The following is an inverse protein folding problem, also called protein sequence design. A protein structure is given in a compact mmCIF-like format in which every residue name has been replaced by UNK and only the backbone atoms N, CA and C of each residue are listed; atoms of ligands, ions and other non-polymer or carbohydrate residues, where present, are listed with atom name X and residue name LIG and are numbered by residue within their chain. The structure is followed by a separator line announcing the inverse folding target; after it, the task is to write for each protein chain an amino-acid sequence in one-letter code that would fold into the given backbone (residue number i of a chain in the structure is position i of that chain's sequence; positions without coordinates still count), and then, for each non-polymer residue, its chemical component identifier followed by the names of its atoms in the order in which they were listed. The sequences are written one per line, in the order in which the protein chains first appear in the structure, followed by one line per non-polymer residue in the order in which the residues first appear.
data_IF_915495409891
#
_entry.id   IF_915495409891
#
_cell.length_a   1.000
_cell.length_b   1.000
_cell.length_c   1.000
_cell.angle_alpha   90.00
_cell.angle_beta   90.00
_cell.angle_gamma   90.00
#
_symmetry.space_group_name_H-M   'P 1'
#
loop_
_entity.id
_entity.type
_entity.pdbx_description
1 polymer ?
#
# COMPACT_ATOMS: atom_id res chain seq x y z
N UNK A 1 15.64 7.24 8.57
CA UNK A 1 14.53 6.44 9.10
C UNK A 1 14.41 5.19 7.77
N UNK A 2 14.33 3.88 8.36
CA UNK A 2 13.22 2.57 7.60
C UNK A 2 12.37 3.00 7.29
N UNK A 3 12.04 3.53 5.37
CA UNK A 3 10.51 4.10 4.85
C UNK A 3 10.26 2.68 5.00
N UNK A 4 9.29 2.06 5.99
CA UNK A 4 8.92 0.79 6.14
C UNK A 4 7.49 1.11 5.76
N UNK A 5 6.77 0.46 4.91
CA UNK A 5 5.86 0.85 4.04
C UNK A 5 4.50 0.07 5.40
N UNK A 6 3.16 0.85 5.79
CA UNK A 6 2.61 0.36 6.19
C UNK A 6 2.31 -1.04 6.07
N UNK A 7 1.36 -1.71 5.16
CA UNK A 7 1.69 -2.94 4.53
C UNK A 7 2.51 -3.79 5.35
N UNK A 8 3.58 -3.68 5.15
CA UNK A 8 4.84 -4.73 6.00
C UNK A 8 4.41 -5.16 7.15
N UNK A 9 3.93 -4.05 7.90
CA UNK A 9 3.60 -4.33 9.14
C UNK A 9 2.06 -5.23 9.01
N UNK A 10 0.93 -4.71 8.38
CA UNK A 10 -0.34 -5.36 8.53
C UNK A 10 -0.06 -6.37 7.94
N UNK A 11 0.92 -7.34 6.85
CA UNK A 11 0.93 -8.23 6.37
C UNK A 11 1.71 -9.24 7.03
N UNK A 12 2.46 -8.77 8.05
CA UNK A 12 2.94 -9.67 9.48
C UNK A 12 2.13 -10.12 10.58
N UNK A 13 1.13 -9.12 10.49
CA UNK A 13 -0.29 -8.88 11.73
C UNK A 13 -1.59 -9.72 11.53
N UNK A 14 -1.34 -9.72 9.94
CA UNK A 14 -2.46 -10.60 9.28
C UNK A 14 -2.00 -12.09 9.32
N UNK A 15 -0.83 -12.51 8.74
CA UNK A 15 -0.37 -13.29 8.81
C UNK A 15 -0.09 -14.14 10.40
N UNK A 16 -0.30 -13.75 10.76
CA UNK A 16 0.16 -14.07 12.84
C UNK A 16 -1.26 -14.03 13.15
N UNK A 17 -2.14 -13.71 13.20
CA UNK A 17 -3.86 -13.85 13.51
C UNK A 17 -4.28 -15.54 12.57
N UNK A 18 -3.99 -15.43 10.85
CA UNK A 18 -4.06 -16.64 10.38
C UNK A 18 -3.67 -18.15 10.78
N UNK A 19 -2.24 -17.84 11.89
CA UNK A 19 -1.72 -18.71 12.24
C UNK A 19 -2.66 -19.61 13.08
N UNK A 20 -3.92 -18.97 14.06
CA UNK A 20 -4.61 -19.37 14.63
C UNK A 20 -6.29 -19.88 14.11
N UNK A 21 -6.06 -19.64 13.25
CA UNK A 21 -7.54 -19.67 12.09
C UNK A 21 -7.63 -20.91 11.60
N UNK A 22 -6.74 -21.46 10.98
CA UNK A 22 -6.88 -22.99 10.46
C UNK A 22 -5.23 -23.91 10.72
N UNK A 23 -5.54 -24.95 10.46
CA UNK A 23 -4.47 -25.93 10.61
C UNK A 23 -3.51 -25.25 9.64
N UNK A 24 -2.14 -25.50 10.55
CA UNK A 24 -1.10 -25.06 9.53
C UNK A 24 -0.54 -25.73 7.83
N UNK A 25 -0.71 -26.80 8.72
CA UNK A 25 -0.10 -28.11 8.10
C UNK A 25 -1.22 -29.07 6.94
N UNK A 26 -2.70 -28.74 7.16
CA UNK A 26 -3.54 -29.67 6.59
C UNK A 26 -4.75 -28.34 6.10
N UNK A 27 -5.34 -28.80 4.84
CA UNK A 27 -6.84 -28.22 4.61
C UNK A 27 -8.01 -29.06 5.08
N UNK A 28 -7.86 -29.61 5.83
CA UNK A 28 -8.50 -30.85 6.32
C UNK A 28 -9.77 -29.62 7.12
N UNK A 29 -10.84 -29.68 6.96
CA UNK A 29 -12.13 -29.65 7.45
C UNK A 29 -11.56 -29.51 9.38
N UNK A 30 -11.83 -28.63 9.74
CA UNK A 30 -11.83 -28.71 11.50
C UNK A 30 -12.84 -29.03 11.38
N UNK A 31 -12.33 -29.78 13.02
CA UNK A 31 -13.38 -30.85 13.51
C UNK A 31 -14.46 -30.35 13.87
N UNK A 32 -16.17 -30.33 13.70
CA UNK A 32 -17.09 -29.82 14.04
C UNK A 32 -17.62 -29.16 15.21
N UNK A 33 -16.79 -29.89 16.73
CA UNK A 33 -17.11 -29.47 17.79
C UNK A 33 -16.04 -28.16 18.33
N UNK A 34 -15.08 -27.84 17.32
CA UNK A 34 -14.09 -26.81 17.36
C UNK A 34 -14.11 -25.85 16.66
N UNK A 35 -14.96 -25.05 16.58
CA UNK A 35 -14.95 -23.76 15.83
C UNK A 35 -14.11 -22.76 15.65
N UNK A 36 -13.98 -22.45 14.70
CA UNK A 36 -12.79 -21.14 14.85
C UNK A 36 -12.58 -20.22 15.73
N UNK A 37 -12.19 -19.54 16.44
CA UNK A 37 -11.76 -18.82 17.68
C UNK A 37 -12.25 -17.88 17.59
N UNK A 38 -13.33 -17.21 18.75
CA UNK A 38 -13.39 -15.93 18.78
C UNK A 38 -12.91 -15.07 18.61
N UNK A 39 -11.62 -15.39 19.42
CA UNK A 39 -10.79 -14.36 20.02
C UNK A 39 -9.75 -13.85 18.54
N UNK A 40 -9.62 -14.97 18.04
CA UNK A 40 -8.94 -14.61 16.49
C UNK A 40 -9.51 -13.91 15.45
N UNK A 41 -11.08 -14.46 15.36
CA UNK A 41 -12.18 -12.87 14.79
C UNK A 41 -12.17 -12.18 15.04
N UNK A 42 -12.09 -11.51 16.57
CA UNK A 42 -12.34 -10.65 17.17
C UNK A 42 -10.59 -9.66 16.72
N UNK A 43 -9.72 -10.41 16.61
CA UNK A 43 -8.27 -10.21 16.50
C UNK A 43 -8.21 -9.58 15.31
N UNK A 44 -8.84 -10.26 14.15
CA UNK A 44 -9.12 -9.50 13.15
C UNK A 44 -9.89 -8.36 12.77
N UNK A 45 -11.08 -8.50 13.43
CA UNK A 45 -11.92 -7.30 14.05
C UNK A 45 -11.37 -5.75 14.27
N UNK A 46 -10.75 -6.64 15.69
CA UNK A 46 -9.48 -5.36 15.78
C UNK A 46 -8.77 -5.20 15.07
N UNK A 47 -8.20 -5.28 14.28
CA UNK A 47 -7.11 -5.49 13.19
C UNK A 47 -7.58 -4.16 11.95
N UNK A 48 -9.03 -4.76 11.50
CA UNK A 48 -9.58 -3.55 10.37
C UNK A 48 -10.06 -2.31 11.32
N UNK A 49 -10.71 -2.39 12.56
CA UNK A 49 -10.71 -1.59 13.46
C UNK A 49 -9.55 -0.26 13.56
N UNK A 50 -8.64 -0.75 13.95
CA UNK A 50 -7.50 -0.20 14.18
C UNK A 50 -6.78 0.41 12.82
N UNK A 51 -7.09 -0.02 11.45
CA UNK A 51 -6.41 0.34 10.67
C UNK A 51 -7.83 1.57 10.15
N UNK A 52 -8.75 1.43 10.20
CA UNK A 52 -9.78 2.17 9.58
C UNK A 52 -9.65 3.89 10.41
N UNK A 53 -9.78 3.57 11.42
CA UNK A 53 -10.12 4.31 12.43
C UNK A 53 -8.33 5.60 12.33
N UNK A 54 -7.37 4.46 12.41
CA UNK A 54 -6.07 4.87 12.45
C UNK A 54 -5.99 5.93 11.38
N UNK A 55 -6.61 5.11 10.25
CA UNK A 55 -6.30 6.48 9.01
C UNK A 55 -6.70 7.18 8.89
N UNK A 56 -8.05 7.54 9.51
CA UNK A 56 -9.40 8.40 9.46
C UNK A 56 -9.00 9.56 10.27
N UNK A 57 -8.12 9.17 11.73
CA UNK A 57 -7.79 10.34 12.67
C UNK A 57 -6.26 10.70 12.06
N UNK A 58 -5.92 10.39 11.15
CA UNK A 58 -4.43 11.05 11.05
C UNK A 58 -4.47 11.93 10.26
N UNK A 59 -5.63 11.57 9.04
CA UNK A 59 -6.24 12.80 8.01
C UNK A 59 -6.43 13.53 8.27
N UNK A 60 -7.53 13.76 9.83
CA UNK A 60 -8.31 14.82 10.56
C UNK A 60 -6.96 15.77 10.93
N UNK A 61 -6.05 14.49 11.39
CA UNK A 61 -5.24 15.45 12.35
C UNK A 61 -4.09 16.16 11.52
N UNK A 62 -3.87 15.93 10.24
CA UNK A 62 -2.49 15.79 9.35
C UNK A 62 -2.35 17.06 8.96
N UNK A 63 -3.34 17.28 8.42
CA UNK A 63 -3.70 17.82 6.99
C UNK A 63 -4.76 18.90 6.92
N UNK A 64 -5.10 20.39 6.84
CA UNK A 64 -5.94 20.95 6.49
C UNK A 64 -7.13 20.73 5.19
N UNK A 65 -6.72 20.52 4.72
CA UNK A 65 -7.34 19.77 2.84
C UNK A 65 -8.30 18.73 3.01
N UNK A 66 -8.03 17.96 4.45
CA UNK A 66 -9.25 16.86 5.37
C UNK A 66 -10.16 17.45 5.43
N UNK A 67 -9.80 18.79 6.34
CA UNK A 67 -10.84 19.81 6.79
C UNK A 67 -11.64 20.42 6.03
N UNK A 68 -11.09 20.76 5.07
CA UNK A 68 -11.27 21.76 4.37
C UNK A 68 -12.11 21.03 2.94
N UNK A 69 -12.56 19.51 2.99
CA UNK A 69 -13.11 18.71 1.66
C UNK A 69 -12.21 19.31 0.43
N UNK A 70 -11.11 19.19 0.34
CA UNK A 70 -10.36 19.77 -0.99
C UNK A 70 -9.02 18.62 -1.43
N UNK A 71 -8.87 17.82 -0.69
CA UNK A 71 -7.56 16.48 -0.47
C UNK A 71 -7.97 16.18 -1.87
N UNK A 72 -9.25 15.71 -1.94
CA UNK A 72 -8.92 14.99 -3.51
C UNK A 72 -8.91 15.41 -4.72
N UNK A 73 -8.80 16.75 -4.56
CA UNK A 73 -8.25 17.86 -5.69
C UNK A 73 -7.11 17.83 -6.31
N UNK A 74 -6.17 17.19 -5.13
CA UNK A 74 -4.92 16.64 -5.71
C UNK A 74 -4.31 15.03 -5.62
N UNK A 75 -5.14 14.62 -5.02
CA UNK A 75 -4.29 13.17 -4.51
C UNK A 75 -4.48 12.18 -5.42
N UNK A 76 -5.07 12.58 -6.59
CA UNK A 76 -5.59 12.06 -7.57
C UNK A 76 -4.18 11.83 -8.79
N UNK A 77 -3.66 13.07 -8.70
CA UNK A 77 -2.49 13.48 -9.44
C UNK A 77 -0.88 13.17 -8.44
N UNK A 78 -1.06 13.26 -7.31
CA UNK A 78 0.41 13.35 -6.50
C UNK A 78 0.27 11.82 -5.99
N UNK A 79 -0.73 10.68 -6.14
CA UNK A 79 -0.28 9.39 -5.71
C UNK A 79 0.48 9.40 -6.40
N UNK A 80 1.38 8.25 -5.36
CA UNK A 80 2.80 7.10 -5.47
C UNK A 80 3.08 6.94 -7.70
N UNK A 81 1.96 5.79 -7.54
CA UNK A 81 2.15 5.77 -9.21
C UNK A 81 0.37 5.63 -9.15
N UNK A 82 -0.01 6.94 -9.67
CA UNK A 82 -1.48 6.58 -10.61
C UNK A 82 -1.83 5.90 -11.32
N UNK A 83 -3.03 5.33 -11.58
CA UNK A 83 -3.40 4.11 -12.74
C UNK A 83 -4.37 5.17 -13.86
N UNK A 84 -4.74 4.80 -14.19
CA UNK A 84 -5.67 5.33 -15.74
C UNK A 84 -6.87 5.65 -15.33
N UNK A 85 -7.50 5.36 -14.42
CA UNK A 85 -8.77 6.27 -13.59
C UNK A 85 -8.81 7.18 -13.32
N UNK A 86 -7.43 6.95 -12.04
CA UNK A 86 -7.30 8.85 -11.50
C UNK A 86 -6.68 9.31 -12.65
N UNK A 87 -6.15 9.77 -13.71
CA UNK A 87 -6.64 10.26 -14.86
C UNK A 87 -7.90 11.13 -15.09
N UNK A 88 -8.63 10.10 -14.75
CA UNK A 88 -10.13 11.14 -15.25
C UNK A 88 -10.73 11.31 -14.08
N UNK A 89 -10.51 10.18 -12.51
CA UNK A 89 -11.31 11.24 -11.82
C UNK A 89 -10.36 12.51 -11.20
N UNK A 90 -9.33 12.91 -11.29
CA UNK A 90 -8.74 14.57 -11.18
C UNK A 90 -9.38 15.27 -11.95
N UNK A 91 -9.87 15.06 -12.59
CA UNK A 91 -11.08 16.35 -13.54
C UNK A 91 -12.47 16.07 -13.13
N UNK A 92 -12.76 15.20 -12.11
CA UNK A 92 -14.49 15.08 -11.34
C UNK A 92 -14.49 17.12 -10.66
N UNK A 93 -15.55 17.35 -10.72
CA UNK A 93 -16.11 18.76 -10.35
C UNK A 93 -15.81 18.63 -8.73
N UNK A 94 -15.57 20.15 -8.36
CA UNK A 94 -14.97 20.05 -6.76
C UNK A 94 -16.33 19.59 -5.94
N UNK A 95 -17.17 19.57 -6.20
CA UNK A 95 -18.71 19.18 -5.53
C UNK A 95 -18.23 17.48 -5.23
N UNK A 96 -18.13 16.90 -6.19
CA UNK A 96 -17.48 15.41 -6.12
C UNK A 96 -16.15 14.70 -5.15
N UNK A 97 -15.45 15.76 -5.27
CA UNK A 97 -14.27 15.46 -4.37
C UNK A 97 -14.46 15.86 -2.94
N UNK A 98 -15.30 16.95 -2.80
CA UNK A 98 -15.73 17.00 -1.38
C UNK A 98 -17.00 16.25 -0.81
N UNK A 99 -17.81 15.47 -1.85
CA UNK A 99 -18.38 14.06 -1.35
C UNK A 99 -17.50 13.23 -1.28
N UNK A 100 -16.26 12.81 -1.86
CA UNK A 100 -15.52 11.47 -1.59
C UNK A 100 -14.57 11.99 -0.07
N UNK A 101 -14.01 13.15 0.17
CA UNK A 101 -14.18 13.43 1.09
C UNK A 101 -15.06 12.88 1.97
N UNK A 102 -15.75 13.56 2.18
CA UNK A 102 -16.91 13.11 3.48
C UNK A 102 -17.14 11.65 3.07
N UNK A 103 -17.44 10.63 2.08
CA UNK A 103 -17.56 9.34 2.20
C UNK A 103 -16.18 9.12 2.72
N UNK A 104 -15.25 9.30 2.66
CA UNK A 104 -14.03 8.63 3.29
C UNK A 104 -13.86 9.07 4.61
N UNK A 105 -14.35 10.41 5.25
CA UNK A 105 -14.32 10.26 6.76
C UNK A 105 -15.37 9.25 7.26
N UNK A 106 -16.75 9.09 6.54
CA UNK A 106 -17.65 8.57 7.28
C UNK A 106 -17.21 6.96 7.41
N UNK A 107 -16.47 6.43 6.51
CA UNK A 107 -15.80 5.03 6.26
C UNK A 107 -14.61 4.61 7.32
N UNK A 108 -13.85 5.76 7.13
CA UNK A 108 -12.61 5.68 8.20
C UNK A 108 -12.48 6.13 9.42
N UNK A 109 -13.86 6.83 9.87
CA UNK A 109 -14.17 7.57 11.08
C UNK A 109 -15.45 6.50 11.95
N UNK A 110 -16.39 6.61 11.48
CA UNK A 110 -17.99 6.38 11.93
C UNK A 110 -17.94 4.43 11.70
N UNK A 111 -18.19 4.21 10.13
CA UNK A 111 -18.12 2.68 10.06
C UNK A 111 -17.49 1.91 11.38
N UNK A 112 -16.48 2.08 11.66
CA UNK A 112 -15.10 1.05 12.48
C UNK A 112 -15.97 0.56 13.35
N UNK A 113 -16.73 1.79 14.02
CA UNK A 113 -17.61 1.49 15.13
C UNK A 113 -18.69 0.67 15.11
N UNK A 114 -19.24 0.54 13.78
CA UNK A 114 -20.31 -0.79 13.61
C UNK A 114 -19.54 -1.98 13.96
N UNK A 115 -18.78 -2.57 14.31
CA UNK A 115 -18.26 -3.89 14.55
C UNK A 115 -18.85 -4.01 16.28
N UNK A 116 -19.12 -2.79 16.73
CA UNK A 116 -19.34 -3.10 18.14
C UNK A 116 -21.16 -3.03 18.26
N UNK A 117 -21.91 -2.67 17.25
CA UNK A 117 -23.49 -2.28 17.24
C UNK A 117 -24.27 -3.80 16.86
N UNK A 118 -23.83 -5.10 17.33
CA UNK A 118 -24.49 -5.95 17.13
C UNK A 118 -24.71 -6.36 15.37
N UNK A 119 -24.87 -7.86 15.48
CA UNK A 119 -24.81 -8.55 14.03
C UNK A 119 -25.07 -7.74 12.38
N UNK A 120 -26.11 -7.18 12.07
CA UNK A 120 -26.15 -6.12 11.56
C UNK A 120 -25.62 -5.63 10.89
N UNK A 121 -25.25 -4.42 12.12
CA UNK A 121 -23.74 -3.23 11.72
C UNK A 121 -22.65 -3.62 11.47
N UNK A 122 -22.21 -4.86 12.04
CA UNK A 122 -20.73 -5.88 11.90
C UNK A 122 -21.06 -6.27 10.80
N UNK A 123 -22.11 -6.90 9.57
CA UNK A 123 -21.99 -7.59 8.31
C UNK A 123 -22.07 -6.03 7.52
N UNK A 124 -23.01 -4.75 8.04
CA UNK A 124 -22.62 -3.62 7.31
C UNK A 124 -21.34 -2.97 7.34
N UNK A 125 -20.59 -3.00 8.01
CA UNK A 125 -19.03 -2.98 8.16
C UNK A 125 -18.34 -3.37 7.22
N UNK A 126 -18.21 -4.66 7.12
CA UNK A 126 -17.59 -5.74 6.52
C UNK A 126 -17.86 -5.50 5.04
N UNK A 127 -18.78 -4.97 4.38
CA UNK A 127 -19.19 -5.24 3.00
C UNK A 127 -19.28 -3.34 3.02
N UNK A 128 -18.80 -2.40 3.74
CA UNK A 128 -18.53 -0.88 3.38
C UNK A 128 -16.86 -1.02 2.97
N UNK A 129 -16.18 -1.75 4.47
CA UNK A 129 -15.19 -1.77 4.09
C UNK A 129 -14.48 -2.66 2.75
N UNK A 130 -14.82 -3.54 2.91
CA UNK A 130 -14.64 -4.51 1.43
C UNK A 130 -15.00 -3.38 0.03
N UNK A 131 -16.19 -3.12 0.19
CA UNK A 131 -16.49 -1.84 -1.09
C UNK A 131 -15.29 -0.89 -1.14
N UNK A 132 -15.55 0.21 -0.28
CA UNK A 132 -14.57 1.09 -0.14
C UNK A 132 -12.68 0.58 -0.76
N UNK A 133 -12.11 -0.06 -0.10
CA UNK A 133 -11.19 -0.80 -0.67
C UNK A 133 -10.90 -1.24 -2.37
N UNK A 134 -12.05 -1.83 -2.73
CA UNK A 134 -12.43 -2.05 -4.22
C UNK A 134 -12.23 -0.96 -4.82
N UNK A 135 -12.72 -0.01 -4.13
CA UNK A 135 -12.69 1.37 -4.89
C UNK A 135 -11.50 1.95 -4.90
N UNK A 136 -10.64 2.43 -3.91
CA UNK A 136 -9.60 2.64 -3.63
C UNK A 136 -8.36 2.11 -4.27
N UNK A 137 -8.52 0.17 -4.42
CA UNK A 137 -7.62 -0.43 -5.92
C UNK A 137 -7.63 -0.11 -7.17
N UNK A 138 -9.49 0.44 -7.62
CA UNK A 138 -10.13 0.90 -8.81
C UNK A 138 -9.28 2.24 -9.46
N UNK A 139 -9.12 3.26 -8.05
CA UNK A 139 -8.96 5.06 -8.11
C UNK A 139 -6.90 4.68 -7.93
N UNK A 140 -6.28 3.62 -7.44
CA UNK A 140 -4.86 4.17 -7.42
C UNK A 140 -4.27 2.85 -7.45
N UNK A 141 -2.93 3.02 -7.50
CA UNK A 141 -1.93 1.76 -6.87
C UNK A 141 -1.36 1.82 -5.50
N UNK A 142 -2.17 1.07 -4.87
CA UNK A 142 -1.69 1.49 -3.53
C UNK A 142 -1.09 -0.09 -2.94
N UNK A 143 -0.55 -0.47 -3.35
CA UNK A 143 -0.11 -2.27 -3.49
C UNK A 143 -1.51 -3.06 -3.03
N UNK A 144 -0.42 -3.70 -1.90
CA UNK A 144 -1.13 -4.97 -1.21
C UNK A 144 -1.63 -4.16 -0.15
N UNK A 145 -1.57 -2.94 -0.01
CA UNK A 145 -2.26 -2.26 1.37
C UNK A 145 -3.93 -2.76 1.72
N UNK A 146 -4.78 -2.33 0.28
CA UNK A 146 -6.36 -2.59 0.27
C UNK A 146 -6.44 -4.07 0.39
N UNK A 147 -5.72 -4.81 -0.33
CA UNK A 147 -5.70 -6.33 -1.02
C UNK A 147 -5.78 -6.89 1.00
N UNK A 148 -4.70 -6.13 1.70
CA UNK A 148 -4.37 -7.13 3.08
C UNK A 148 -5.57 -6.41 4.08
N UNK A 149 -5.53 -5.13 3.53
CA UNK A 149 -7.49 -4.52 4.56
C UNK A 149 -8.39 -5.57 4.32
N UNK A 150 -8.59 -5.87 3.16
CA UNK A 150 -10.20 -6.40 2.68
C UNK A 150 -10.11 -7.97 3.87
N UNK A 151 -8.39 -8.30 3.75
CA UNK A 151 -8.53 -9.96 4.38
C UNK A 151 -9.54 -9.87 6.06
N UNK A 152 -8.93 -8.94 6.46
CA UNK A 152 -9.91 -8.65 8.13
C UNK A 152 -10.86 -8.70 8.03
N UNK A 153 -11.46 -7.83 7.19
CA UNK A 153 -12.79 -7.06 6.99
C UNK A 153 -13.52 -8.59 6.81
N UNK A 154 -13.48 -9.72 6.17
CA UNK A 154 -14.12 -11.01 5.53
C UNK A 154 -14.89 -11.18 7.76
N UNK A 155 -13.90 -11.49 8.00
CA UNK A 155 -13.71 -11.81 9.98
C UNK A 155 -15.51 -11.11 10.07
N UNK A 156 -16.08 -10.27 9.62
CA UNK A 156 -17.38 -9.27 9.81
C UNK A 156 -18.68 -10.34 9.31
N UNK A 157 -18.01 -11.36 8.76
CA UNK A 157 -19.36 -12.14 7.89
C UNK A 157 -19.56 -13.52 8.69
N UNK A 158 -20.50 -13.83 8.83
CA UNK A 158 -20.58 -15.19 9.22
C UNK A 158 -21.21 -16.26 8.09
N UNK A 159 -21.53 -17.58 8.42
CA UNK A 159 -21.56 -18.49 6.85
C UNK A 159 -23.38 -18.30 6.91
N UNK A 160 -24.30 -17.70 7.48
CA UNK A 160 -25.52 -17.41 7.51
C UNK A 160 -25.17 -16.28 6.30
N UNK A 161 -24.69 -15.46 6.33
CA UNK A 161 -24.66 -14.03 5.79
C UNK A 161 -24.44 -14.26 4.08
N UNK A 162 -23.36 -15.37 3.93
CA UNK A 162 -22.81 -15.80 3.02
C UNK A 162 -23.84 -16.98 2.02
N UNK A 163 -24.54 -17.21 2.80
CA UNK A 163 -25.42 -18.48 2.35
C UNK A 163 -26.42 -18.31 0.72
N UNK A 164 -25.93 -16.77 0.26
CA UNK A 164 -26.65 -16.61 -1.24
C UNK A 164 -25.77 -16.82 -1.62
N UNK A 165 -24.16 -16.65 -1.68
CA UNK A 165 -23.42 -17.34 -3.03
C UNK A 165 -23.47 -18.70 -3.53
N UNK A 166 -24.49 -19.25 -2.30
CA UNK A 166 -24.30 -21.03 -2.56
C UNK A 166 -25.80 -21.45 -3.16
N UNK A 167 -26.10 -22.17 -4.10
CA UNK A 167 -27.16 -22.51 -4.53
C UNK A 167 -27.97 -23.66 -3.14
N UNK A 168 -29.36 -23.08 -3.26
CA UNK A 168 -30.22 -23.58 -2.66
C UNK A 168 -31.40 -25.10 -3.11
N UNK A 169 -31.21 -25.30 -4.18
CA UNK A 169 -31.07 -26.91 -5.28
C UNK A 169 -31.03 -27.61 -4.04
N UNK A 170 -31.67 -28.78 -4.11
CA UNK A 170 -32.01 -30.16 -3.51
C UNK A 170 -30.13 -30.89 -3.55
N UNK A 171 -29.39 -30.67 -2.70
CA UNK A 171 -28.11 -31.44 -2.86
C UNK A 171 -27.07 -30.14 -2.77
N UNK A 172 -27.50 -28.97 -2.93
CA UNK A 172 -26.21 -27.65 -2.86
C UNK A 172 -25.85 -27.81 -1.15
N UNK A 173 -24.77 -26.83 -1.28
CA UNK A 173 -23.87 -26.72 -0.28
C UNK A 173 -24.96 -26.17 0.95
N UNK A 174 -25.60 -25.43 0.73
CA UNK A 174 -26.65 -24.91 1.26
C UNK A 174 -27.40 -25.55 2.63
N UNK A 175 -28.06 -26.62 1.76
CA UNK A 175 -28.86 -27.56 1.89
C UNK A 175 -28.51 -28.55 2.77
N UNK A 176 -27.24 -28.95 2.20
CA UNK A 176 -26.45 -30.04 3.33
C UNK A 176 -25.97 -29.03 4.28
N UNK A 177 -25.60 -28.46 4.62
CA UNK A 177 -25.30 -27.21 5.56
C UNK A 177 -26.38 -27.35 6.70
N UNK A 178 -27.87 -26.94 6.24
CA UNK A 178 -28.58 -27.17 7.00
C UNK A 178 -29.36 -28.28 7.53
N UNK A 179 -28.87 -29.42 6.10
CA UNK A 179 -29.09 -30.89 7.18
C UNK A 179 -28.10 -31.12 8.42
N UNK A 180 -27.08 -31.04 7.90
CA UNK A 180 -25.68 -30.89 9.11
C UNK A 180 -26.26 -30.50 10.55
N UNK A 181 -27.04 -29.28 10.21
CA UNK A 181 -27.37 -28.57 11.83
C UNK A 181 -28.36 -29.14 12.32
N UNK A 182 -29.68 -29.30 11.60
CA UNK A 182 -30.08 -29.69 12.06
C UNK A 182 -30.22 -31.44 12.79
N UNK A 183 -29.22 -32.13 12.19
CA UNK A 183 -29.18 -33.17 12.70
C UNK A 183 -28.28 -33.57 14.18
N UNK A 184 -27.41 -31.56 13.91
CA UNK A 184 -26.36 -32.10 15.77
C UNK A 184 -27.72 -31.35 16.59
N UNK A 185 -28.39 -30.81 15.90
CA UNK A 185 -29.42 -29.94 17.17
C UNK A 185 -30.25 -31.29 17.83
N UNK A 186 -30.59 -32.39 16.75
CA UNK A 186 -31.59 -33.70 16.86
C UNK A 186 -30.68 -34.51 18.03
N UNK A 187 -29.37 -34.99 17.51
CA UNK A 187 -28.69 -35.75 18.29
C UNK A 187 -28.06 -35.55 19.96
N UNK A 188 -28.69 -34.39 20.55
CA UNK A 188 -28.37 -33.81 22.17
C UNK A 188 -27.95 -34.42 23.14
N UNK A 189 -26.86 -35.33 22.73
CA UNK A 189 -25.75 -36.07 23.65
C UNK A 189 -24.13 -35.51 23.40
N UNK A 190 -23.71 -35.05 24.10
CA UNK A 190 -22.47 -33.91 24.00
C UNK A 190 -21.56 -35.33 24.76
N UNK A 191 -20.65 -36.17 24.19
CA UNK A 191 -19.80 -36.78 24.72
C UNK A 191 -18.52 -35.57 25.08
N UNK A 192 -17.88 -35.95 26.89
CA UNK A 192 -17.59 -35.66 27.12
C UNK A 192 -16.36 -34.60 26.16
N UNK A 193 -15.54 -33.11 26.19
CA UNK A 193 -14.69 -32.36 25.29
C UNK A 193 -13.03 -33.11 25.99
N UNK A 194 -12.48 -33.54 24.88
CA UNK A 194 -11.33 -34.03 24.83
C UNK A 194 -9.80 -33.15 25.26
N UNK A 195 -9.60 -33.50 25.96
CA UNK A 195 -8.44 -33.23 26.90
C UNK A 195 -7.85 -31.58 25.70
N UNK A 196 -7.31 -32.27 24.80
CA UNK A 196 -7.01 -31.07 23.87
C UNK A 196 -7.59 -29.47 23.67
N UNK A 197 -9.58 -29.76 23.65
CA UNK A 197 -10.28 -28.86 23.99
C UNK A 197 -9.62 -27.91 24.75
N UNK A 198 -9.78 -28.24 25.72
CA UNK A 198 -9.46 -27.93 26.78
C UNK A 198 -7.83 -26.82 26.40
N UNK A 199 -6.84 -27.39 26.63
CA UNK A 199 -5.73 -27.08 25.98
C UNK A 199 -6.05 -25.44 24.78
N UNK A 200 -6.82 -25.71 23.93
CA UNK A 200 -6.99 -24.73 22.42
C UNK A 200 -7.71 -23.52 23.40
N UNK A 201 -8.88 -23.67 24.37
CA UNK A 201 -9.46 -22.82 24.95
C UNK A 201 -8.62 -22.22 25.83
N UNK A 202 -7.73 -22.79 26.90
CA UNK A 202 -6.25 -21.82 27.05
C UNK A 202 -5.34 -21.22 26.60
N UNK A 203 -4.99 -21.55 25.16
CA UNK A 203 -4.21 -21.14 24.47
C UNK A 203 -4.80 -20.03 23.56
N UNK A 204 -6.07 -19.94 23.68
CA UNK A 204 -6.97 -19.12 22.99
C UNK A 204 -6.94 -17.62 23.89
N UNK A 205 -7.52 -18.03 25.22
CA UNK A 205 -7.77 -16.69 25.58
C UNK A 205 -6.46 -16.22 26.29
N UNK A 206 -5.34 -17.09 26.35
CA UNK A 206 -3.77 -16.34 26.79
C UNK A 206 -3.58 -15.65 25.84
N UNK A 207 -3.83 -16.38 24.68
CA UNK A 207 -3.47 -15.11 23.35
C UNK A 207 -4.15 -13.63 23.11
N UNK A 208 -5.75 -14.43 23.56
CA UNK A 208 -6.81 -13.36 23.85
C UNK A 208 -6.24 -11.68 24.68
N UNK A 209 -5.51 -12.42 25.95
CA UNK A 209 -5.22 -11.23 27.24
C UNK A 209 -3.77 -11.11 26.38
N UNK A 210 -2.53 -11.12 25.49
CA UNK A 210 -1.58 -11.10 25.01
C UNK A 210 -1.94 -9.74 24.23
N UNK A 211 -2.98 -9.73 23.16
CA UNK A 211 -3.45 -8.56 22.62
C UNK A 211 -4.18 -7.53 22.83
N UNK A 212 -4.54 -7.76 24.03
CA UNK A 212 -5.26 -6.78 24.88
C UNK A 212 -4.27 -6.26 25.48
N UNK A 213 -3.11 -6.89 26.00
CA UNK A 213 -2.26 -6.39 26.76
C UNK A 213 -1.36 -5.44 25.39
N UNK A 214 -0.89 -5.64 24.57
CA UNK A 214 -0.28 -5.02 23.45
C UNK A 214 -1.22 -3.84 22.73
N UNK A 215 -2.41 -4.08 23.10
CA UNK A 215 -3.35 -2.91 22.89
C UNK A 215 -3.25 -1.83 23.26
N UNK A 216 -2.50 -1.80 24.54
CA UNK A 216 -2.83 -0.49 25.39
C UNK A 216 -2.00 0.76 24.59
N UNK A 217 -0.88 0.31 24.57
CA UNK A 217 0.18 1.25 23.69
C UNK A 217 -0.51 2.21 22.48
N UNK A 218 -1.10 0.84 21.76
CA UNK A 218 -2.10 1.82 20.39
C UNK A 218 -3.18 2.14 20.80
N UNK A 219 -3.90 1.95 21.97
CA UNK A 219 -5.34 2.77 22.17
C UNK A 219 -4.94 4.24 22.52
N UNK A 220 -3.59 3.94 23.64
CA UNK A 220 -3.34 5.95 23.76
C UNK A 220 -2.56 6.36 22.92
N UNK A 221 -1.88 5.85 21.83
CA UNK A 221 -2.00 6.45 20.76
C UNK A 221 -2.94 6.84 19.82
N UNK A 222 -3.87 6.46 19.77
CA UNK A 222 -5.30 6.53 18.92
C UNK A 222 -5.91 7.57 19.99
N UNK A 223 -5.73 7.51 20.85
CA UNK A 223 -6.62 8.86 21.74
C UNK A 223 -5.55 10.40 21.65
N UNK A 224 -4.31 10.20 21.73
CA UNK A 224 -2.96 11.10 21.34
C UNK A 224 -3.69 11.95 20.22
N UNK A 225 -3.36 13.43 20.55
CA UNK A 225 -3.56 14.22 19.43
C UNK A 225 -2.34 14.54 18.93
N UNK A 226 -1.11 13.88 19.14
CA UNK A 226 0.17 13.97 18.30
C UNK A 226 0.14 11.96 17.94
N UNK A 227 -0.78 11.41 16.99
CA UNK A 227 -1.21 10.17 16.86
C UNK A 227 0.29 9.99 15.97
N UNK A 228 1.04 8.83 16.47
CA UNK A 228 2.12 8.45 15.11
C UNK A 228 1.91 7.17 14.76
N UNK A 229 1.97 7.76 13.06
CA UNK A 229 1.80 6.30 12.01
C UNK A 229 3.09 5.58 11.86
N UNK A 230 1.99 4.19 11.38
CA UNK A 230 2.82 2.56 11.01
C UNK A 230 4.05 2.71 12.28
N UNK A 231 3.84 2.68 13.35
CA UNK A 231 4.58 2.22 14.30
C UNK A 231 4.13 1.01 15.00
N UNK A 232 5.34 0.18 15.14
CA UNK A 232 5.24 -0.96 16.01
C UNK A 232 5.62 -0.50 17.29
N UNK A 233 5.37 -1.16 18.53
CA UNK A 233 5.47 -0.87 20.24
C UNK A 233 6.34 -2.15 20.62
N UNK A 234 6.43 -2.85 19.82
CA UNK A 234 6.97 -3.90 20.22
C UNK A 234 8.13 -4.83 18.94
N UNK A 235 9.40 -5.55 19.88
CA UNK A 235 10.24 -6.34 19.11
C UNK A 235 9.21 -7.27 17.55
N UNK A 236 8.47 -7.80 18.02
CA UNK A 236 7.85 -9.22 17.37
C UNK A 236 6.55 -8.48 16.29
N UNK A 237 6.39 -6.42 16.69
CA UNK A 237 5.97 -6.10 15.35
C UNK A 237 4.58 -6.88 15.20
N UNK A 238 3.08 -7.23 16.35
CA UNK A 238 2.36 -7.92 16.43
C UNK A 238 1.46 -6.56 17.26
N UNK A 239 -0.04 -6.19 16.35
CA UNK A 239 -0.76 -4.97 17.17
C UNK A 239 0.04 -3.69 17.03
N UNK A 240 0.36 -3.33 15.94
CA UNK A 240 0.74 -2.15 15.49
C UNK A 240 -0.42 -0.75 15.03
N UNK A 241 0.20 0.73 14.92
CA UNK A 241 -0.52 1.46 14.22
C UNK A 241 -0.59 1.80 13.10
N UNK A 242 -1.78 2.44 12.34
CA UNK A 242 -1.77 1.98 10.96
C UNK A 242 -2.77 3.53 10.40
N UNK A 243 -1.69 4.29 9.61
CA UNK A 243 -2.30 5.29 8.46
C UNK A 243 -1.80 5.60 7.56
N UNK A 244 -2.30 5.96 6.66
CA UNK A 244 -2.41 6.61 4.91
C UNK A 244 -2.20 7.76 4.80
N UNK A 245 -2.13 8.36 4.15
CA UNK A 245 -1.83 9.83 3.17
C UNK A 245 -2.35 10.89 4.41
N UNK A 246 -2.04 10.82 5.69
CA UNK A 246 -2.07 11.82 6.53
C UNK A 246 -2.00 13.58 6.03
N UNK A 247 -1.34 13.70 5.41
CA UNK A 247 -0.56 14.51 4.51
C UNK A 247 -1.01 14.39 2.75
N UNK A 248 -1.34 15.21 2.44
CA UNK A 248 -0.99 15.14 0.81
C UNK A 248 -0.15 16.46 -0.24
N UNK A 249 0.31 16.19 -0.87
CA UNK A 249 1.09 17.12 -2.18
C UNK A 249 0.05 17.38 -2.80
N UNK A 250 0.34 18.65 -3.06
CA UNK A 250 -0.37 20.08 -3.74
C UNK A 250 0.08 19.53 -5.20
N UNK A 251 1.57 19.12 -5.30
CA UNK A 251 2.57 19.39 -6.95
C UNK A 251 3.20 17.99 -7.02
N UNK A 252 2.78 17.44 -8.12
CA UNK A 252 3.60 16.50 -8.72
C UNK A 252 5.47 16.77 -8.84
N UNK A 253 6.20 16.44 -8.10
CA UNK A 253 7.44 16.69 -8.78
C UNK A 253 8.10 15.04 -9.11
N UNK A 254 9.04 15.33 -10.28
CA UNK A 254 9.57 14.07 -10.20
C UNK A 254 10.81 14.13 -10.65
N UNK A 255 12.05 12.89 -9.78
CA UNK A 255 13.35 12.88 -10.54
C UNK A 255 13.48 12.47 -11.65
N UNK A 256 13.98 12.64 -12.89
CA UNK A 256 14.28 11.87 -14.01
C UNK A 256 16.01 11.85 -14.26
N UNK A 257 16.62 10.59 -14.15
CA UNK A 257 17.67 10.34 -14.55
C UNK A 257 18.06 10.37 -16.49
N UNK A 258 19.10 10.64 -16.02
CA UNK A 258 19.54 11.18 -17.90
C UNK A 258 21.05 10.82 -17.62
N UNK A 259 21.42 10.02 -18.75
CA UNK A 259 23.26 9.38 -18.92
C UNK A 259 23.33 10.49 -20.44
N UNK A 260 24.64 10.56 -20.89
CA UNK A 260 25.41 11.19 -21.62
C UNK A 260 26.74 10.30 -21.95
N UNK A 261 27.13 10.18 -23.31
CA UNK A 261 28.32 9.68 -23.48
C UNK A 261 29.04 11.13 -24.09
N UNK A 262 29.12 12.03 -23.80
CA UNK A 262 29.71 13.49 -24.09
C UNK A 262 30.92 13.44 -23.14
N UNK A 263 32.04 13.96 -23.65
CA UNK A 263 33.41 13.83 -23.04
C UNK A 263 33.01 15.21 -22.18
N UNK A 264 32.66 16.31 -22.44
CA UNK A 264 31.89 17.40 -21.36
C UNK A 264 30.59 16.90 -21.11
N UNK A 265 30.21 17.32 -19.41
CA UNK A 265 28.86 17.24 -19.55
C UNK A 265 28.29 18.64 -19.44
N UNK A 266 29.00 19.80 -19.31
CA UNK A 266 28.50 21.20 -19.74
C UNK A 266 28.91 21.60 -21.17
N UNK A 267 28.84 20.38 -22.19
CA UNK A 267 28.95 20.95 -23.54
C UNK A 267 27.46 21.37 -23.86
N UNK A 268 27.13 23.22 -24.25
CA UNK A 268 25.74 22.45 -24.93
C UNK A 268 25.15 21.64 -25.78
N UNK A 269 26.28 21.14 -26.49
CA UNK A 269 25.99 20.38 -27.58
C UNK A 269 25.42 18.71 -26.82
N UNK A 270 25.86 18.78 -25.80
CA UNK A 270 25.71 17.12 -25.27
C UNK A 270 24.13 16.62 -25.13
N UNK A 271 23.99 15.44 -25.77
CA UNK A 271 22.82 15.11 -25.54
C UNK A 271 22.58 14.39 -24.64
N UNK A 272 21.29 14.58 -23.68
CA UNK A 272 21.17 13.64 -22.21
C UNK A 272 19.80 13.13 -22.58
N UNK A 273 20.13 11.57 -22.58
CA UNK A 273 18.84 10.62 -22.86
C UNK A 273 18.56 9.77 -21.54
N UNK A 274 17.09 9.75 -21.42
CA UNK A 274 17.03 9.53 -20.26
C UNK A 274 16.08 8.49 -19.87
N UNK A 275 16.60 7.71 -19.07
CA UNK A 275 16.02 6.27 -18.03
C UNK A 275 14.67 6.26 -18.00
N UNK A 276 14.52 5.56 -18.17
CA UNK A 276 12.66 5.04 -18.09
C UNK A 276 12.34 3.79 -17.51
N UNK A 277 11.23 4.58 -16.37
CA UNK A 277 10.87 3.51 -15.16
C UNK A 277 9.64 2.45 -15.60
N UNK A 278 9.57 1.74 -14.52
CA UNK A 278 8.22 0.63 -15.50
C UNK A 278 6.96 1.48 -15.35
N UNK A 279 6.80 2.16 -14.14
CA UNK A 279 5.40 2.53 -13.75
C UNK A 279 5.47 4.32 -13.50
N UNK A 280 6.36 4.26 -12.51
CA UNK A 280 6.92 5.81 -13.01
C UNK A 280 6.72 6.89 -13.46
N UNK A 281 5.84 7.91 -13.39
CA UNK A 281 5.49 8.92 -14.60
C UNK A 281 6.92 9.02 -15.19
N UNK A 282 7.56 9.69 -16.25
CA UNK A 282 8.35 9.71 -16.73
C UNK A 282 7.84 10.28 -18.36
N UNK A 283 8.24 9.13 -19.49
CA UNK A 283 7.86 9.95 -20.40
C UNK A 283 6.53 10.06 -21.20
N UNK A 284 5.96 11.68 -21.44
CA UNK A 284 4.93 12.20 -21.88
C UNK A 284 3.85 11.13 -22.23
N UNK A 285 4.25 10.81 -23.29
CA UNK A 285 3.45 9.66 -23.86
C UNK A 285 2.75 8.16 -22.96
N UNK A 286 3.26 8.06 -22.26
CA UNK A 286 3.35 6.77 -20.84
C UNK A 286 1.60 7.22 -20.45
N UNK A 287 1.09 6.25 -21.16
CA UNK A 287 -0.09 5.85 -19.80
C UNK A 287 -0.17 5.78 -18.60
N UNK A 288 -0.68 5.79 -17.73
CA UNK A 288 -0.62 5.64 -16.55
C UNK A 288 -0.45 4.25 -15.99
N UNK A 289 -0.22 3.48 -15.11
CA UNK A 289 -0.38 2.00 -14.96
C UNK A 289 -0.65 0.90 -14.56
N UNK A 290 -1.50 0.19 -14.41
CA UNK A 290 -1.92 -0.47 -13.43
C UNK A 290 -1.53 -2.14 -12.66
N UNK A 291 -1.42 -1.50 -11.89
CA UNK A 291 0.05 -3.07 -11.10
C UNK A 291 -0.74 -3.60 -10.04
N UNK A 292 -1.77 -3.15 -9.71
CA UNK A 292 -2.15 -3.74 -8.30
C UNK A 292 -2.62 -5.13 -8.17
N UNK A 293 -2.27 -5.62 -7.32
CA UNK A 293 -1.37 -5.50 -6.41
C UNK A 293 0.16 -5.68 -5.69
N UNK A 294 0.68 -5.72 -6.71
CA UNK A 294 1.99 -5.42 -6.75
C UNK A 294 2.61 -3.56 -6.85
N UNK A 295 4.27 -3.42 -6.79
CA UNK A 295 4.21 -2.77 -6.83
C UNK A 295 6.11 -2.36 -7.25
N UNK A 296 6.99 -1.64 -8.13
CA UNK A 296 7.74 -1.72 -8.50
C UNK A 296 8.78 -0.58 -7.23
N UNK A 297 9.65 -1.44 -6.50
CA UNK A 297 10.29 -0.89 -5.42
C UNK A 297 11.11 0.37 -5.57
N UNK A 298 11.56 0.11 -7.02
CA UNK A 298 12.33 1.74 -7.30
C UNK A 298 11.39 2.82 -7.61
N UNK A 299 10.49 2.30 -8.32
CA UNK A 299 9.60 3.65 -8.81
C UNK A 299 9.25 4.24 -7.62
N UNK A 300 8.55 3.31 -6.62
CA UNK A 300 7.84 3.47 -5.01
C UNK A 300 8.99 4.70 -4.42
N UNK A 301 9.66 4.37 -4.36
CA UNK A 301 11.12 5.35 -3.44
C UNK A 301 11.94 6.32 -4.21
N UNK A 302 11.26 6.19 -5.73
CA UNK A 302 11.74 7.62 -6.64
C UNK A 302 10.48 8.80 -6.34
N UNK A 303 9.46 8.00 -5.92
CA UNK A 303 8.05 8.95 -5.86
C UNK A 303 8.80 9.94 -4.31
N UNK A 304 9.57 9.22 -3.12
CA UNK A 304 9.67 9.77 -1.88
C UNK A 304 10.92 10.99 -2.02
N UNK A 305 11.78 10.33 -3.05
CA UNK A 305 13.24 10.93 -3.69
C UNK A 305 13.32 12.16 -3.99
N UNK A 306 11.62 12.34 -4.59
CA UNK A 306 11.49 13.92 -5.58
C UNK A 306 10.96 15.12 -4.45
N UNK A 307 10.45 14.69 -3.56
CA UNK A 307 10.14 15.28 -2.37
C UNK A 307 11.16 15.91 -1.24
N UNK A 308 12.40 14.85 -1.47
CA UNK A 308 13.31 15.18 -0.42
C UNK A 308 14.88 15.34 -1.70
N UNK A 309 15.79 15.42 -0.33
CA UNK A 309 17.58 16.18 -1.19
C UNK A 309 17.50 14.90 -1.65
N UNK A 310 18.83 14.65 -2.28
CA UNK A 310 19.62 13.39 -3.11
C UNK A 310 20.89 13.21 -1.55
N UNK A 311 21.14 14.07 -0.70
CA UNK A 311 21.68 13.88 0.65
C UNK A 311 21.06 13.05 1.14
N UNK A 312 19.75 12.74 1.54
CA UNK A 312 18.87 12.03 2.62
C UNK A 312 18.30 10.91 1.68
N UNK A 313 18.54 10.86 0.16
CA UNK A 313 18.40 9.76 -0.22
C UNK A 313 19.56 9.47 -1.30
N UNK A 314 20.67 9.10 -0.09
CA UNK A 314 22.20 8.66 -0.86
C UNK A 314 22.11 7.42 -1.61
N UNK A 315 21.45 6.73 -1.86
CA UNK A 315 21.01 5.50 -2.90
C UNK A 315 20.86 5.88 -4.08
N UNK A 316 20.23 7.04 -4.23
CA UNK A 316 20.56 7.38 -5.83
C UNK A 316 21.35 7.62 -6.02
N UNK A 317 22.66 8.37 -5.50
CA UNK A 317 24.10 7.97 -6.15
C UNK A 317 25.00 7.03 -6.47
N UNK A 318 23.98 5.84 -5.46
CA UNK A 318 24.51 4.51 -5.35
C UNK A 318 24.08 4.56 -7.26
N UNK A 319 22.54 4.52 -7.14
CA UNK A 319 22.24 4.27 -7.96
C UNK A 319 22.60 4.44 -9.35
N UNK A 320 23.17 5.97 -9.28
CA UNK A 320 23.39 6.71 -10.61
C UNK A 320 24.96 6.01 -11.00
N UNK A 321 25.75 5.95 -9.70
CA UNK A 321 26.86 5.02 -9.94
C UNK A 321 26.83 3.33 -11.14
N UNK A 322 26.09 2.80 -10.42
CA UNK A 322 25.36 1.55 -10.95
C UNK A 322 24.80 1.56 -12.13
N UNK A 323 24.37 2.78 -12.52
CA UNK A 323 24.49 3.23 -14.06
C UNK A 323 25.20 3.15 -15.09
N UNK A 324 26.42 4.50 -14.67
CA UNK A 324 27.19 4.54 -15.07
C UNK A 324 28.71 3.35 -15.45
N UNK A 325 27.87 2.20 -14.50
CA UNK A 325 28.93 0.84 -14.99
C UNK A 325 27.94 -0.18 -15.68
N UNK A 326 26.30 0.09 -15.84
CA UNK A 326 25.72 -0.41 -16.84
C UNK A 326 25.39 -2.06 -16.14
N UNK A 327 25.88 -1.99 -14.95
CA UNK A 327 24.92 -2.98 -13.94
C UNK A 327 23.89 -3.98 -14.71
N UNK A 328 23.64 -5.11 -14.76
CA UNK A 328 22.62 -5.70 -15.44
C UNK A 328 21.67 -5.74 -14.24
N UNK A 329 21.72 -6.26 -13.13
CA UNK A 329 20.81 -6.33 -11.94
C UNK A 329 19.96 -5.28 -11.93
N UNK A 330 20.51 -3.81 -11.84
CA UNK A 330 20.14 -2.81 -11.49
C UNK A 330 19.40 -1.91 -13.16
N UNK A 331 19.85 -2.20 -14.50
CA UNK A 331 18.99 -2.22 -15.48
C UNK A 331 17.84 -3.38 -15.43
N UNK A 332 17.61 -4.04 -15.41
CA UNK A 332 16.38 -4.81 -15.04
C UNK A 332 15.41 -4.30 -14.27
N UNK A 333 15.95 -3.14 -13.42
CA UNK A 333 15.10 -2.84 -12.65
C UNK A 333 13.85 -1.36 -13.42
N UNK A 334 15.00 -1.06 -14.12
CA UNK A 334 14.11 0.27 -15.18
C UNK A 334 13.43 -0.64 -16.82
N UNK A 335 12.51 0.10 -17.51
CA UNK A 335 11.90 -0.16 -18.72
C UNK A 335 12.39 -0.04 -19.63
N UNK A 336 13.91 0.90 -19.48
CA UNK A 336 13.96 1.31 -21.49
C UNK A 336 15.88 1.76 -20.64
N UNK A 337 16.94 1.42 -21.20
CA UNK A 337 18.26 2.05 -20.98
C UNK A 337 18.36 2.20 -22.21
N UNK A 338 18.59 3.75 -22.47
CA UNK A 338 18.98 4.51 -23.66
C UNK A 338 20.38 3.66 -24.13
N UNK A 339 21.35 3.15 -23.37
CA UNK A 339 22.44 2.99 -23.54
C UNK A 339 23.14 1.30 -23.88
N UNK A 340 21.85 0.89 -23.62
CA UNK A 340 21.28 -0.48 -23.93
C UNK A 340 22.16 -0.93 -25.73
N UNK A 341 23.40 -2.51 -25.28
CA UNK A 341 24.29 -2.73 -26.61
C UNK A 341 25.28 -1.36 -26.95
N UNK A 342 25.10 0.10 -26.56
CA UNK A 342 26.15 0.94 -26.56
C UNK A 342 27.23 1.24 -25.85
N UNK A 343 28.54 1.68 -25.61
CA UNK A 343 28.74 2.31 -24.58
C UNK A 343 28.44 2.72 -23.86
N UNK A 344 29.08 2.83 -22.43
CA UNK A 344 28.33 3.21 -21.38
C UNK A 344 28.07 4.75 -21.06
N UNK A 345 27.29 5.45 -19.96
CA UNK A 345 27.41 6.91 -20.03
C UNK A 345 28.40 7.32 -19.48
N UNK A 346 29.19 8.37 -20.09
CA UNK A 346 30.31 8.94 -19.24
C UNK A 346 29.88 9.42 -18.24
N UNK A 347 28.95 10.37 -18.09
CA UNK A 347 27.94 11.06 -17.15
C UNK A 347 26.88 10.75 -16.65
N UNK A 348 26.08 11.03 -15.66
CA UNK A 348 24.77 10.56 -15.53
C UNK A 348 24.29 11.79 -14.24
N UNK A 349 23.03 12.24 -14.51
CA UNK A 349 22.46 13.20 -13.80
C UNK A 349 20.68 13.21 -12.97
N UNK A 350 20.56 13.96 -12.25
CA UNK A 350 19.27 13.77 -12.04
C UNK A 350 18.42 15.01 -12.06
N UNK A 351 17.39 15.37 -13.02
CA UNK A 351 16.68 16.76 -13.25
C UNK A 351 15.65 16.41 -12.68
N UNK A 352 14.62 17.51 -11.91
CA UNK A 352 13.90 17.66 -11.66
C UNK A 352 12.61 18.49 -12.40
N UNK A 353 11.74 17.37 -12.41
CA UNK A 353 10.43 18.47 -12.99
C UNK A 353 9.22 18.49 -12.44
N UNK A 354 8.43 19.42 -12.44
CA UNK A 354 6.61 19.42 -12.00
C UNK A 354 5.73 18.41 -13.06
N UNK A 355 5.69 17.89 -12.66
CA UNK A 355 4.16 16.93 -13.73
C UNK A 355 2.96 17.47 -13.30
N UNK A 356 2.45 17.25 -14.35
CA UNK A 356 0.77 17.59 -14.32
C UNK A 356 0.30 16.35 -15.59
N UNK A 357 -0.96 16.11 -14.78
CA UNK A 357 -1.95 15.12 -16.05
C UNK A 357 -2.31 16.19 -17.01
N UNK A 358 -1.91 15.92 -17.94
CA UNK A 358 -2.66 16.76 -19.32
C UNK A 358 -4.01 16.40 -19.12
N UNK A 359 -5.23 17.50 -20.34
CA UNK A 359 -6.52 17.66 -20.13
C UNK A 359 -7.38 16.62 -21.19
N UNK A 360 -7.95 15.80 -20.83
CA UNK A 360 -8.62 14.76 -21.72
C UNK A 360 -9.72 15.53 -22.74
N UNK A 361 -9.27 15.42 -23.96
CA UNK A 361 -9.78 16.33 -25.62
C UNK A 361 -9.32 17.47 -25.32
N UNK A 362 -7.99 17.86 -24.48
CA UNK A 362 -7.25 18.97 -24.81
C UNK A 362 -5.89 18.58 -25.95
N UNK A 363 -5.06 19.78 -26.06
CA UNK A 363 -4.62 20.06 -27.61
C UNK A 363 -3.13 18.33 -26.85
N UNK A 364 -2.58 18.42 -25.75
CA UNK A 364 -1.93 17.66 -25.40
C UNK A 364 -1.93 15.82 -25.44
N UNK A 365 -3.58 15.89 -25.09
CA UNK A 365 -4.25 14.50 -24.58
C UNK A 365 -4.50 13.90 -26.49
N UNK A 366 -4.83 15.35 -27.31
CA UNK A 366 -4.54 14.81 -28.95
C UNK A 366 -3.54 14.22 -29.66
N UNK A 367 -2.65 14.73 -28.98
CA UNK A 367 -0.95 14.36 -29.54
C UNK A 367 -0.85 12.90 -28.78
N UNK A 368 -1.51 12.45 -28.11
CA UNK A 368 -1.17 11.15 -27.10
C UNK A 368 -0.44 10.89 -26.03
N UNK A 369 -0.20 12.20 -25.58
CA UNK A 369 0.54 13.28 -24.27
C UNK A 369 -0.27 12.65 -23.19
N UNK A 370 -0.68 11.71 -22.17
CA UNK A 370 -1.12 11.94 -20.45
C UNK A 370 -0.40 12.99 -19.55
N UNK A 371 0.79 13.48 -19.77
CA UNK A 371 1.57 13.85 -18.88
C UNK A 371 2.08 15.45 -19.37
N UNK A 372 2.32 16.52 -18.76
CA UNK A 372 2.89 17.89 -18.94
C UNK A 372 4.10 17.43 -18.30
N UNK A 373 4.95 18.51 -18.45
CA UNK A 373 6.19 18.49 -17.60
C UNK A 373 6.98 19.85 -17.79
N UNK A 374 7.33 20.70 -16.24
CA UNK A 374 7.89 21.66 -16.52
C UNK A 374 9.43 21.28 -15.83
N UNK A 375 10.52 21.56 -16.12
CA UNK A 375 11.94 21.92 -15.62
C UNK A 375 12.09 22.25 -14.66
N UNK A 376 11.68 22.20 -13.27
CA UNK A 376 12.28 22.81 -11.98
C UNK A 376 14.15 23.26 -11.60
N UNK A 377 14.68 21.97 -12.13
CA UNK A 377 16.14 22.33 -11.92
C UNK A 377 16.95 21.27 -11.58
N UNK A 378 17.51 21.15 -11.96
CA UNK A 378 19.00 19.82 -11.58
C UNK A 378 18.37 19.33 -9.85
N UNK A 379 18.63 18.38 -9.84
CA UNK A 379 18.46 17.92 -8.48
C UNK A 379 19.24 16.96 -7.79
N UNK A 380 20.40 16.33 -8.81
CA UNK A 380 21.99 16.07 -8.57
C UNK A 380 22.67 16.54 -9.73
N UNK A 381 24.02 17.25 -9.57
CA UNK A 381 24.99 17.74 -10.72
C UNK A 381 25.25 16.25 -11.59
N UNK A 382 25.76 16.80 -12.53
CA UNK A 382 26.46 15.58 -13.40
C UNK A 382 27.74 14.61 -12.62
N UNK A 383 27.60 13.49 -12.66
CA UNK A 383 28.43 12.53 -12.42
C UNK A 383 29.14 11.47 -12.84
N UNK A 384 30.43 11.55 -12.64
CA UNK A 384 30.75 10.31 -13.16
C UNK A 384 31.42 9.57 -12.55
N UNK A 385 31.97 8.00 -12.89
CA UNK A 385 32.68 6.94 -11.99
C UNK A 385 33.49 7.79 -11.34
N UNK A 386 34.54 7.92 -11.75
CA UNK A 386 35.96 8.24 -11.34
C UNK A 386 35.59 9.49 -10.02
N UNK A 387 34.63 10.36 -10.50
CA UNK A 387 34.21 10.65 -8.90
C UNK A 387 33.69 10.71 -7.75
N UNK A 388 33.02 9.74 -8.37
CA UNK A 388 32.28 8.58 -7.41
C UNK A 388 32.69 7.75 -6.50
N UNK A 389 34.25 7.72 -7.04
CA UNK A 389 35.01 6.46 -6.12
C UNK A 389 35.47 6.70 -4.51
N UNK A 390 35.74 8.57 -3.87
CA UNK A 390 35.74 8.52 -2.80
C UNK A 390 34.26 8.40 -2.05
N UNK A 391 32.97 8.87 -2.51
CA UNK A 391 32.09 9.01 -2.47
C UNK A 391 31.21 7.28 -1.46
N UNK A 392 31.49 6.23 -2.54
CA UNK A 392 31.64 5.04 -2.47
C UNK A 392 32.54 4.04 -1.23
N UNK A 393 33.42 4.62 -1.20
CA UNK A 393 34.36 4.51 -0.24
C UNK A 393 34.07 4.71 1.03
N UNK A 394 33.44 5.98 1.40
CA UNK A 394 33.19 6.54 2.54
C UNK A 394 32.03 5.94 3.51
N UNK A 395 31.20 5.57 2.22
CA UNK A 395 30.13 4.46 2.74
C UNK A 395 30.20 3.19 2.94
N UNK A 396 31.23 2.47 2.56
CA UNK A 396 31.75 1.29 2.13
C UNK A 396 30.78 0.40 1.61
N UNK A 397 30.23 0.99 0.29
CA UNK A 397 29.80 0.17 -0.55
C UNK A 397 31.37 0.06 -2.03
N UNK A 398 30.40 -1.14 -2.48
CA UNK A 398 31.08 -2.27 -3.50
C UNK A 398 30.90 -1.11 -4.21
N UNK A 399 32.39 -0.87 -4.83
CA UNK A 399 32.84 0.64 -5.99
C UNK A 399 31.78 -0.48 -7.51
N UNK A 400 31.22 0.43 -8.15
CA UNK A 400 30.75 -0.36 -9.30
C UNK A 400 31.80 -0.67 -10.67
N UNK A 401 32.17 -2.30 -10.78
CA UNK A 401 33.14 -2.18 -12.17
C UNK A 401 31.92 -2.26 -13.38
N UNK A 402 32.83 -1.27 -14.25
CA UNK A 402 32.44 -1.49 -15.64
C UNK A 402 32.94 -3.25 -16.21
N UNK A 403 31.84 -4.04 -16.88
CA UNK A 403 31.94 -5.15 -17.24
C UNK A 403 32.11 -5.43 -18.53
#
# INVERSE_FOLDING_TARGET
MSDRSGWESQLLETGFLGIFLCPLWTLSRLPKRTPPSCIVLWGYRWLIFRIMLGAGLIKIRGDRCWRDLTCMDYHYETQPVPNPLAYYMHRSPGWFHQFETLVNHFIELVVPFFLFLGRRLCIAHGALQILFQVLLILSGNLSFLNWLTIVPSIACFDDASLSFLFSSEKGGVKTQVMEIQANEDAEGNEPPLPYGCYIRRVVNVSFGILIAFLSIPVVVNLLSSQQIMNTSFNSLRIVNTYGAFGSITKERTEVILQGTSSLDPNDPAAIWEEYQFKCKPGDLNRRPCLISPYHYRLDWLMWFAAFQTYEQNEWIIHLAGKLLAEEKEILSLLAFNPFEGRQPPRWVRGEHFKYKFSRPGGKHAADGKWWIRKRIGPYFPPVDLKGLRKYFKARNWPYPAQN
#
